data_IF_332546148344
#
_entry.id   IF_332546148344
#
_cell.length_a   1.000
_cell.length_b   1.000
_cell.length_c   1.000
_cell.angle_alpha   90.00
_cell.angle_beta   90.00
_cell.angle_gamma   90.00
#
_symmetry.space_group_name_H-M   'P 1'
#
loop_
_entity.id
_entity.type
_entity.pdbx_description
1 polymer ?
#
# COMPACT_ATOMS: atom_id res chain seq x y z
N UNK A 1 4.44 4.96 -14.68
CA UNK A 1 4.40 6.06 -14.06
C UNK A 1 3.58 7.27 -14.51
N UNK A 2 4.31 8.37 -15.44
CA UNK A 2 3.30 9.46 -16.15
C UNK A 2 1.99 8.69 -16.17
N UNK A 3 1.86 7.97 -17.37
CA UNK A 3 0.29 7.81 -17.30
C UNK A 3 -0.87 7.57 -16.07
N UNK A 4 -0.16 7.21 -14.66
CA UNK A 4 -0.76 7.21 -13.70
C UNK A 4 -0.81 8.57 -13.20
N UNK A 5 0.07 9.49 -12.98
CA UNK A 5 0.35 10.52 -12.50
C UNK A 5 -1.09 11.35 -13.43
N UNK A 6 -0.81 11.28 -14.40
CA UNK A 6 -1.55 11.78 -15.67
C UNK A 6 -3.42 11.64 -15.39
N UNK A 7 -3.38 10.86 -15.48
CA UNK A 7 -4.87 10.08 -15.02
C UNK A 7 -5.19 10.39 -13.46
N UNK A 8 -4.47 10.35 -12.40
CA UNK A 8 -4.61 11.15 -11.38
C UNK A 8 -5.11 12.52 -10.71
N UNK A 9 -4.28 13.01 -11.67
CA UNK A 9 -4.45 14.37 -11.89
C UNK A 9 -5.94 15.23 -12.80
N UNK A 10 -5.64 14.41 -13.74
CA UNK A 10 -7.07 14.55 -14.61
C UNK A 10 -8.53 14.30 -14.57
N UNK A 11 -8.58 12.78 -14.29
CA UNK A 11 -9.53 12.00 -14.11
C UNK A 11 -9.80 12.38 -12.41
N UNK A 12 -9.47 12.03 -11.77
CA UNK A 12 -9.26 12.06 -10.03
C UNK A 12 -9.18 13.21 -9.07
N UNK A 13 -9.06 14.13 -10.12
CA UNK A 13 -8.65 15.44 -9.47
C UNK A 13 -7.81 15.75 -8.75
N UNK A 14 -7.03 14.89 -7.98
CA UNK A 14 -5.59 15.07 -7.22
C UNK A 14 -4.71 15.61 -7.78
N UNK A 15 -4.07 16.49 -6.48
CA UNK A 15 -3.03 17.10 -6.64
C UNK A 15 -1.82 16.47 -7.53
N UNK A 16 -1.45 15.06 -6.74
CA UNK A 16 -0.80 14.30 -7.06
C UNK A 16 -1.10 12.40 -7.11
N UNK A 17 -0.05 11.73 -7.54
CA UNK A 17 -0.35 10.01 -7.97
C UNK A 17 -0.33 9.55 -6.55
N UNK A 18 -1.46 8.39 -6.44
CA UNK A 18 -2.18 8.08 -5.15
C UNK A 18 -1.16 7.64 -4.17
N UNK A 19 -0.20 6.83 -4.44
CA UNK A 19 0.73 6.19 -3.72
C UNK A 19 1.97 6.40 -3.14
N UNK A 20 2.37 6.28 -2.12
CA UNK A 20 3.91 6.44 -1.57
C UNK A 20 5.01 6.32 -2.45
N UNK A 21 4.91 4.94 -3.04
CA UNK A 21 5.97 4.54 -3.58
C UNK A 21 5.47 3.50 -4.60
N UNK A 22 5.95 2.89 -5.42
CA UNK A 22 5.46 2.06 -6.60
C UNK A 22 6.16 1.36 -7.15
N UNK A 23 6.24 -0.22 -7.03
CA UNK A 23 7.55 -0.94 -7.52
C UNK A 23 6.97 -1.62 -9.00
N UNK A 24 7.83 -1.69 -9.81
CA UNK A 24 7.65 -2.29 -11.30
C UNK A 24 8.04 -3.43 -11.00
N UNK A 25 7.51 -4.50 -12.34
CA UNK A 25 7.99 -5.95 -11.70
C UNK A 25 9.11 -6.28 -12.04
N UNK A 26 10.27 -5.51 -12.33
CA UNK A 26 11.71 -5.93 -12.37
C UNK A 26 12.37 -5.13 -11.01
N UNK A 27 11.19 -4.80 -10.04
CA UNK A 27 12.16 -4.49 -8.90
C UNK A 27 12.57 -2.97 -8.90
N UNK A 28 12.10 -2.27 -9.65
CA UNK A 28 12.48 -1.14 -9.50
C UNK A 28 11.39 0.01 -9.23
N UNK A 29 11.52 0.34 -7.66
CA UNK A 29 11.07 1.51 -6.74
C UNK A 29 10.80 3.19 -7.20
N UNK A 30 9.77 2.94 -7.58
CA UNK A 30 9.22 4.23 -8.56
C UNK A 30 9.15 5.11 -7.32
N UNK A 31 9.35 6.50 -6.66
CA UNK A 31 8.41 7.68 -6.04
C UNK A 31 7.35 7.87 -6.59
N UNK A 32 6.25 8.44 -6.05
CA UNK A 32 5.38 8.47 -5.84
C UNK A 32 4.78 9.86 -5.36
N UNK A 33 4.30 9.74 -4.09
CA UNK A 33 4.09 11.17 -2.83
C UNK A 33 5.61 10.88 -2.07
N UNK A 34 6.27 10.15 -2.05
CA UNK A 34 7.41 9.88 -0.89
C UNK A 34 6.86 9.72 0.04
N UNK A 35 8.18 10.40 1.10
CA UNK A 35 7.99 10.05 2.46
C UNK A 35 7.36 11.18 3.45
N UNK A 36 7.31 12.73 2.37
CA UNK A 36 7.09 13.43 3.53
C UNK A 36 5.59 13.77 3.16
N UNK A 37 4.91 13.05 2.18
CA UNK A 37 3.27 13.29 1.93
C UNK A 37 2.20 12.31 2.20
N UNK A 38 0.97 12.73 2.98
CA UNK A 38 0.35 11.43 2.82
C UNK A 38 -0.18 10.79 1.39
N UNK A 39 -0.75 9.70 1.47
CA UNK A 39 -1.14 8.91 0.53
C UNK A 39 -2.75 9.46 0.28
N UNK A 40 -3.30 9.31 -0.54
CA UNK A 40 -4.81 9.49 -1.23
C UNK A 40 -5.71 8.50 -0.30
N UNK A 41 -5.26 7.46 0.49
CA UNK A 41 -5.65 6.52 1.39
C UNK A 41 -6.58 6.33 2.58
N UNK A 42 -4.84 6.99 3.45
CA UNK A 42 -5.47 7.77 4.71
C UNK A 42 -4.36 8.01 5.11
N UNK A 43 -4.32 9.21 6.18
CA UNK A 43 -3.39 9.75 7.15
C UNK A 43 -2.49 8.54 7.81
N UNK A 44 -1.11 8.97 7.77
CA UNK A 44 -0.46 8.20 9.31
C UNK A 44 -0.01 6.97 8.07
N UNK A 45 -0.17 6.78 7.14
CA UNK A 45 0.62 4.82 6.28
C UNK A 45 1.34 5.66 5.34
N UNK A 46 1.88 4.39 4.87
CA UNK A 46 2.88 4.17 3.85
C UNK A 46 2.17 3.09 2.78
N UNK A 47 1.87 3.88 1.73
CA UNK A 47 1.44 3.04 0.55
C UNK A 47 1.69 2.75 -0.49
N UNK A 48 2.05 1.46 -0.85
CA UNK A 48 3.63 1.06 -1.86
C UNK A 48 2.16 0.30 -2.70
N UNK A 49 2.29 0.62 -4.27
CA UNK A 49 1.91 -0.42 -4.82
C UNK A 49 2.85 -1.57 -6.21
N UNK A 50 2.14 -2.40 -6.21
CA UNK A 50 2.51 -3.15 -7.31
C UNK A 50 2.19 -3.02 -8.23
N UNK A 51 3.46 -2.65 -9.62
CA UNK A 51 2.42 -2.34 -10.58
C UNK A 51 2.11 -3.68 -11.45
N UNK A 52 1.14 -3.54 -11.45
CA UNK A 52 0.45 -4.84 -12.56
C UNK A 52 -1.26 -5.39 -12.37
N UNK A 53 -1.46 -6.63 -13.04
CA UNK A 53 -2.79 -7.14 -12.42
C UNK A 53 -2.73 -8.42 -11.59
N UNK A 54 -2.41 -7.80 -10.62
CA UNK A 54 -2.45 -9.72 -9.64
C UNK A 54 -3.54 -10.10 -8.88
N UNK A 55 -4.87 -9.06 -9.57
CA UNK A 55 -6.02 -10.48 -9.91
C UNK A 55 -5.47 -11.72 -11.20
N UNK A 56 -5.07 -11.43 -12.05
CA UNK A 56 -4.42 -12.60 -12.75
C UNK A 56 -3.37 -13.28 -12.77
N UNK A 57 -2.55 -12.15 -12.29
CA UNK A 57 -0.78 -12.95 -12.41
C UNK A 57 -0.25 -12.81 -11.39
N UNK A 58 0.76 -13.37 -11.03
CA UNK A 58 2.01 -13.69 -9.52
C UNK A 58 2.63 -12.64 -9.75
N UNK A 59 2.86 -11.69 -8.79
CA UNK A 59 3.98 -10.62 -8.75
C UNK A 59 5.61 -11.40 -8.84
N UNK A 60 6.56 -10.77 -9.32
CA UNK A 60 7.70 -11.23 -9.87
C UNK A 60 8.40 -11.37 -8.44
N UNK A 61 9.75 -12.46 -8.42
CA UNK A 61 10.82 -12.25 -7.17
C UNK A 61 11.10 -11.16 -7.17
N UNK A 62 11.65 -10.14 -8.18
CA UNK A 62 12.30 -8.54 -7.80
C UNK A 62 11.50 -7.97 -7.47
N UNK A 63 10.17 -8.05 -8.08
CA UNK A 63 9.00 -7.02 -7.52
C UNK A 63 8.96 -7.52 -5.84
N UNK A 64 8.81 -8.40 -5.89
CA UNK A 64 9.03 -8.99 -3.75
C UNK A 64 10.00 -8.27 -3.21
N UNK A 65 11.17 -8.87 -3.94
CA UNK A 65 12.16 -7.89 -3.50
C UNK A 65 12.81 -6.59 -3.03
N UNK A 66 11.75 -6.12 -4.08
CA UNK A 66 11.84 -4.42 -4.31
C UNK A 66 11.08 -4.08 -3.38
N UNK A 67 10.06 -4.69 -2.65
CA UNK A 67 9.35 -4.19 -2.00
C UNK A 67 9.50 -4.32 -0.18
N UNK A 68 10.24 -4.81 -0.65
CA UNK A 68 10.84 -6.14 0.95
C UNK A 68 12.27 -5.41 1.59
N UNK A 69 13.04 -4.80 0.32
CA UNK A 69 13.58 -3.87 0.63
C UNK A 69 13.39 -2.40 1.53
N UNK A 70 12.64 -1.68 0.19
CA UNK A 70 11.74 -0.78 0.41
C UNK A 70 11.61 -0.13 1.97
N UNK A 71 10.27 -1.53 2.59
CA UNK A 71 10.10 -1.95 3.87
C UNK A 71 10.94 -1.93 4.98
N UNK A 72 12.15 -2.27 4.67
CA UNK A 72 13.18 -2.74 5.58
C UNK A 72 14.09 -1.00 5.25
N UNK A 73 14.14 -0.71 4.84
CA UNK A 73 14.84 0.63 4.01
C UNK A 73 14.02 2.03 5.08
N UNK A 74 12.69 1.47 5.29
CA UNK A 74 11.49 2.83 5.23
C UNK A 74 12.01 2.60 7.40
N UNK A 75 11.93 1.44 7.72
CA UNK A 75 12.45 1.01 9.07
C UNK A 75 13.94 1.69 9.38
N UNK A 76 14.87 1.51 8.93
CA UNK A 76 16.02 1.70 8.78
C UNK A 76 16.23 3.13 8.99
N UNK A 77 15.81 4.08 8.16
CA UNK A 77 15.66 5.83 8.17
C UNK A 77 14.69 6.06 9.10
N UNK A 78 13.65 5.40 9.64
CA UNK A 78 12.78 5.87 11.05
C UNK A 78 11.55 6.35 9.71
N UNK A 79 11.02 5.84 8.82
CA UNK A 79 10.19 6.72 8.03
C UNK A 79 8.35 5.82 8.34
N UNK A 80 9.05 4.25 8.76
CA UNK A 80 8.15 3.19 9.45
C UNK A 80 8.43 2.91 10.27
N UNK A 81 7.34 2.59 11.71
CA UNK A 81 7.86 2.20 12.82
C UNK A 81 7.96 1.01 12.29
N UNK A 82 8.76 0.01 14.00
CA UNK A 82 9.69 -0.93 13.53
C UNK A 82 8.15 -1.98 14.18
N UNK A 83 7.60 -1.89 14.39
CA UNK A 83 6.08 -2.96 15.06
C UNK A 83 5.04 -2.38 13.75
N UNK A 84 5.14 -2.27 12.58
CA UNK A 84 4.14 -1.42 11.47
C UNK A 84 3.14 -2.80 11.25
N UNK A 85 2.35 -2.15 11.02
CA UNK A 85 0.81 -3.37 10.41
C UNK A 85 0.92 -3.33 9.39
N UNK A 86 1.30 -4.20 8.41
CA UNK A 86 1.60 -4.46 6.87
C UNK A 86 -0.25 -4.77 6.95
N UNK A 87 -1.15 -4.36 5.97
CA UNK A 87 -2.44 -4.28 5.68
C UNK A 87 -2.45 -4.41 4.08
N UNK A 88 -3.42 -5.24 3.42
CA UNK A 88 -3.67 -4.87 1.81
C UNK A 88 -4.99 -3.92 1.49
N UNK A 89 -4.92 -3.54 0.40
CA UNK A 89 -5.84 -2.84 0.66
C UNK A 89 -7.40 -2.89 0.57
N UNK A 90 -7.59 -4.43 0.67
CA UNK A 90 -8.92 -5.05 0.68
C UNK A 90 -9.57 -5.23 2.30
N UNK A 91 -8.44 -5.38 2.83
CA UNK A 91 -8.80 -5.30 4.26
C UNK A 91 -9.14 -4.07 4.61
N UNK A 92 -9.20 -3.09 4.31
CA UNK A 92 -9.23 -1.55 4.50
C UNK A 92 -10.91 -1.11 4.36
N UNK A 93 -10.68 -1.11 3.01
CA UNK A 93 -11.87 -0.95 2.49
C UNK A 93 -12.83 -1.84 1.21
N UNK A 94 -13.81 -1.65 0.14
CA UNK A 94 -14.65 -2.40 -0.83
C UNK A 94 -13.66 -2.03 -2.00
N UNK A 95 -12.48 -3.23 -1.89
CA UNK A 95 -11.63 -3.13 -3.66
C UNK A 95 -11.23 -4.43 -3.92
N UNK A 96 -10.81 -4.50 -4.90
CA UNK A 96 -10.15 -5.47 -5.44
C UNK A 96 -8.50 -5.45 -4.93
N UNK A 97 -8.24 -4.53 -4.79
CA UNK A 97 -6.65 -4.27 -4.84
C UNK A 97 -6.19 -5.05 -3.59
N UNK A 98 -4.99 -5.40 -3.15
CA UNK A 98 -3.81 -5.43 -4.50
C UNK A 98 -4.20 -6.40 -5.64
N UNK A 99 -5.54 -7.74 -5.36
CA UNK A 99 -5.22 -8.94 -6.16
C UNK A 99 -5.08 -9.72 -5.07
N UNK A 100 -5.66 -10.99 -5.76
CA UNK A 100 -5.99 -12.46 -5.18
C UNK A 100 -4.63 -12.85 -5.03
N UNK A 101 -3.63 -12.86 -5.80
CA UNK A 101 -1.80 -13.41 -5.78
C UNK A 101 -1.07 -12.19 -4.87
N UNK A 102 -0.98 -11.41 -4.69
CA UNK A 102 -0.66 -10.44 -4.17
C UNK A 102 -0.85 -10.47 -2.54
N UNK A 103 -1.99 -10.85 -2.35
CA UNK A 103 -2.95 -10.92 -1.38
C UNK A 103 -2.54 -12.15 -0.42
N UNK A 104 -2.27 -12.77 -1.24
CA UNK A 104 -1.25 -13.87 -0.30
C UNK A 104 0.03 -14.21 -0.36
N UNK A 105 0.45 -13.61 -1.33
CA UNK A 105 1.83 -13.12 -1.07
C UNK A 105 1.99 -12.43 0.41
N UNK A 106 1.65 -10.94 0.42
CA UNK A 106 2.02 -10.56 1.51
C UNK A 106 1.28 -11.54 2.89
N UNK A 107 0.52 -11.93 2.85
CA UNK A 107 -0.53 -12.27 3.62
C UNK A 107 1.11 -13.52 4.51
N UNK A 108 1.72 -13.89 4.26
CA UNK A 108 3.11 -14.96 4.36
C UNK A 108 4.14 -14.35 4.93
N UNK A 109 3.94 -12.82 4.97
CA UNK A 109 5.05 -11.51 5.42
C UNK A 109 4.88 -11.47 6.95
N UNK A 110 6.41 -11.11 7.44
CA UNK A 110 6.32 -10.77 8.92
C UNK A 110 5.59 -9.36 8.64
N UNK A 111 4.95 -8.67 10.05
CA UNK A 111 3.92 -7.60 9.94
C UNK A 111 2.73 -7.72 9.61
N UNK A 112 2.01 -8.39 8.50
CA UNK A 112 0.87 -8.96 8.06
C UNK A 112 -0.12 -8.37 9.63
N UNK A 113 -1.02 -8.16 8.95
CA UNK A 113 -1.86 -7.54 9.91
C UNK A 113 -3.53 -8.35 10.02
N UNK A 114 -3.91 -9.15 10.42
CA UNK A 114 -5.33 -9.98 10.06
C UNK A 114 -6.54 -9.18 10.34
N UNK A 115 -6.35 -7.61 10.45
CA UNK A 115 -7.70 -6.99 10.20
C UNK A 115 -8.78 -7.23 9.96
N UNK A 116 -10.08 -6.57 9.51
CA UNK A 116 -11.15 -7.07 9.17
C UNK A 116 -11.42 -8.24 8.56
N UNK A 117 -11.05 -9.50 9.28
CA UNK A 117 -10.90 -11.30 8.78
C UNK A 117 -11.45 -11.44 9.94
N UNK A 118 -12.45 -12.60 9.66
CA UNK A 118 -13.29 -14.20 10.90
C UNK A 118 -13.25 -12.93 12.06
N UNK A 119 -14.14 -11.87 12.12
CA UNK A 119 -13.83 -11.63 12.82
C UNK A 119 -13.52 -10.48 14.04
N UNK A 120 -11.91 -10.47 13.49
CA UNK A 120 -11.22 -9.26 13.56
C UNK A 120 -11.45 -7.97 13.92
N UNK A 121 -10.99 -6.94 14.71
CA UNK A 121 -10.70 -5.83 15.21
C UNK A 121 -10.76 -4.95 13.13
N UNK A 122 -11.49 -3.69 13.16
CA UNK A 122 -11.08 -3.11 11.98
C UNK A 122 -9.60 -2.27 11.87
N UNK A 123 -9.26 -2.52 10.98
CA UNK A 123 -8.08 -2.12 10.29
C UNK A 123 -8.01 -0.28 11.11
N UNK A 124 -6.53 -0.73 11.66
CA UNK A 124 -5.86 0.50 12.36
C UNK A 124 -7.08 1.20 13.49
N UNK A 125 -7.68 0.40 14.12
CA UNK A 125 -8.19 0.42 15.51
C UNK A 125 -7.01 0.65 16.48
N UNK A 126 -6.77 0.20 16.37
CA UNK A 126 -5.38 0.62 17.40
C UNK A 126 -4.08 2.30 17.56
N UNK A 127 -4.74 2.73 16.42
CA UNK A 127 -4.30 3.81 15.98
C UNK A 127 -5.48 4.98 15.67
N UNK A 128 -6.68 4.67 16.65
CA UNK A 128 -8.05 5.34 16.34
C UNK A 128 -8.45 5.15 15.31
N UNK A 129 -8.20 4.68 14.46
CA UNK A 129 -8.68 4.54 13.15
C UNK A 129 -10.12 4.13 12.87
N UNK A 130 -10.63 4.98 12.07
CA UNK A 130 -12.41 4.67 11.94
C UNK A 130 -12.36 3.74 10.38
N UNK A 131 -13.18 3.46 10.05
CA UNK A 131 -13.66 3.13 8.83
C UNK A 131 -13.51 3.77 7.65
N UNK A 132 -14.12 4.70 8.08
CA UNK A 132 -14.01 5.95 7.33
C UNK A 132 -12.86 6.71 6.82
N UNK A 133 -11.76 6.39 7.80
CA UNK A 133 -10.10 6.64 7.46
C UNK A 133 -9.70 6.21 6.59
N UNK A 134 -10.37 4.81 5.90
CA UNK A 134 -9.30 4.56 4.64
C UNK A 134 -10.05 4.72 3.35
N UNK A 135 -11.29 5.80 3.16
CA UNK A 135 -12.24 6.44 2.15
C UNK A 135 -11.22 7.50 1.05
N UNK A 136 -9.86 8.21 2.06
CA UNK A 136 -9.32 9.07 1.69
C UNK A 136 -10.00 10.20 1.56
N UNK A 137 -10.98 10.76 2.10
CA UNK A 137 -11.82 12.22 2.24
C UNK A 137 -11.57 12.54 3.53
N UNK A 138 -10.23 12.52 3.97
CA UNK A 138 -9.59 13.01 5.48
C UNK A 138 -9.15 14.25 5.24
#
# INVERSE_FOLDING_TARGET
MRTIQDSAVAEKHLPDIQSNFYVSDDGNIYVGRGWDWANTYANQTLAVTFMGDYGRFRPSAKQIEGVQFLLAHAVANRNLEVDYKLVAQNQTKSSKSPGAYVFREIRSWPHFYGCNMDGAPACGIELGMKPESWNGNQ
#
